data_IF_701825963221
#
_entry.id   IF_701825963221
#
_cell.length_a   1.000
_cell.length_b   1.000
_cell.length_c   1.000
_cell.angle_alpha   90.00
_cell.angle_beta   90.00
_cell.angle_gamma   90.00
#
_symmetry.space_group_name_H-M   'P 1'
#
loop_
_entity.id
_entity.type
_entity.pdbx_description
1 polymer ?
#
# COMPACT_ATOMS: atom_id res chain seq x y z
N UNK A 1 6.26 -27.74 19.65
CA UNK A 1 6.53 -26.36 19.79
C UNK A 1 6.49 -25.55 18.95
N UNK A 2 4.68 -25.14 19.34
CA UNK A 2 3.74 -24.04 18.02
C UNK A 2 4.76 -22.74 17.82
N UNK A 3 5.26 -23.36 16.52
CA UNK A 3 5.59 -21.54 16.46
C UNK A 3 4.21 -20.26 16.23
N UNK A 4 4.45 -19.58 16.47
CA UNK A 4 3.68 -18.49 16.83
C UNK A 4 4.13 -17.89 15.36
N UNK A 5 3.42 -18.61 14.13
CA UNK A 5 3.10 -17.78 12.90
C UNK A 5 2.16 -16.64 13.37
N UNK A 6 2.31 -15.26 13.77
CA UNK A 6 1.15 -14.50 14.34
C UNK A 6 1.86 -13.48 14.96
N UNK A 7 1.60 -12.24 14.20
CA UNK A 7 1.56 -10.75 14.45
C UNK A 7 3.16 -10.81 13.59
N UNK A 8 3.22 -9.85 12.01
CA UNK A 8 3.90 -8.65 11.38
C UNK A 8 3.75 -7.57 11.08
N UNK A 9 4.66 -6.62 11.14
CA UNK A 9 4.38 -5.38 10.57
C UNK A 9 4.50 -6.19 8.92
N UNK A 10 3.38 -4.99 8.19
CA UNK A 10 3.56 -4.62 6.33
C UNK A 10 3.66 -3.00 6.54
N UNK A 11 4.73 -2.23 6.23
CA UNK A 11 4.48 -1.01 5.76
C UNK A 11 4.64 -1.04 4.24
N UNK A 12 3.59 -0.19 3.69
CA UNK A 12 3.52 0.36 2.36
C UNK A 12 3.41 1.68 2.49
N UNK A 13 4.67 2.11 1.48
CA UNK A 13 4.96 3.31 0.77
C UNK A 13 4.63 3.56 -0.56
N UNK A 14 4.01 4.76 -0.54
CA UNK A 14 3.49 4.89 -2.11
C UNK A 14 4.04 6.59 -2.08
N UNK A 15 4.76 6.70 -3.30
CA UNK A 15 4.90 7.85 -4.33
C UNK A 15 4.12 8.27 -5.61
N UNK A 16 4.03 8.91 -5.60
CA UNK A 16 3.12 9.88 -7.17
C UNK A 16 3.32 10.90 -6.74
N UNK A 17 3.28 10.99 -8.59
CA UNK A 17 3.34 12.35 -8.88
C UNK A 17 2.19 12.46 -10.58
N UNK A 18 1.44 13.45 -10.55
CA UNK A 18 0.94 13.76 -11.80
C UNK A 18 -0.55 14.18 -11.24
N UNK A 19 -1.78 14.76 -11.75
CA UNK A 19 -3.24 15.00 -11.28
C UNK A 19 -4.14 13.93 -11.39
N UNK A 20 -4.23 13.16 -10.46
CA UNK A 20 -5.35 12.43 -10.62
C UNK A 20 -4.98 11.98 -8.72
N UNK A 21 -5.87 10.99 -8.37
CA UNK A 21 -6.12 10.16 -7.17
C UNK A 21 -5.49 8.73 -7.25
N UNK A 22 -4.77 8.13 -6.52
CA UNK A 22 -4.17 7.09 -6.47
C UNK A 22 -5.05 5.83 -5.49
N UNK A 23 -5.42 4.86 -5.69
CA UNK A 23 -6.19 3.96 -4.89
C UNK A 23 -5.54 3.00 -4.50
N UNK A 24 -5.18 2.27 -3.38
CA UNK A 24 -4.51 1.37 -2.87
C UNK A 24 -5.45 0.42 -2.12
N UNK A 25 -5.51 -1.13 -2.11
CA UNK A 25 -6.14 -1.77 -1.89
C UNK A 25 -5.33 -3.15 -1.35
N UNK A 26 -5.29 -3.48 0.02
CA UNK A 26 -4.84 -4.98 0.06
C UNK A 26 -5.22 -5.65 0.10
N UNK A 27 -5.21 -6.81 -0.12
CA UNK A 27 -6.47 -8.33 -0.36
C UNK A 27 -5.67 -9.03 0.95
N UNK A 28 -5.96 -10.04 1.75
CA UNK A 28 -7.68 -10.03 2.10
C UNK A 28 -7.78 -9.69 3.32
N UNK A 29 -6.69 -8.34 3.39
CA UNK A 29 -6.89 -7.34 4.56
C UNK A 29 -8.12 -6.18 4.06
N UNK A 30 -9.12 -6.15 4.93
CA UNK A 30 -9.99 -5.20 4.14
C UNK A 30 -9.33 -3.53 4.98
N UNK A 31 -7.98 -3.31 4.18
CA UNK A 31 -7.48 -1.89 4.44
C UNK A 31 -7.35 -1.23 2.42
N UNK A 32 -7.39 -0.33 2.79
CA UNK A 32 -7.35 0.68 1.70
C UNK A 32 -6.88 2.00 1.82
N UNK A 33 -6.33 2.65 1.18
CA UNK A 33 -6.03 4.32 1.19
C UNK A 33 -5.89 4.54 0.03
N UNK A 34 -6.19 6.16 -0.36
CA UNK A 34 -6.33 7.12 -1.55
C UNK A 34 -5.02 7.95 -1.14
N UNK A 35 -4.44 8.08 -2.12
CA UNK A 35 -3.61 9.30 -2.22
C UNK A 35 -4.02 10.49 -3.03
N UNK A 36 -3.99 11.39 -3.09
CA UNK A 36 -3.81 12.66 -4.26
C UNK A 36 -2.80 13.43 -4.63
N UNK A 37 -2.47 12.92 -5.71
CA UNK A 37 -1.63 13.29 -6.56
C UNK A 37 -1.51 14.58 -7.55
N UNK A 38 -0.53 15.28 -7.50
CA UNK A 38 -0.79 16.87 -8.41
C UNK A 38 0.59 16.83 -9.39
N UNK A 39 -0.01 17.48 -9.80
CA UNK A 39 1.12 17.81 -10.95
C UNK A 39 2.46 18.80 -10.40
N UNK A 40 3.98 18.46 -10.96
CA UNK A 40 5.17 19.52 -10.67
C UNK A 40 5.66 18.72 -9.42
N UNK A 41 4.95 18.63 -8.91
CA UNK A 41 5.85 17.64 -7.34
C UNK A 41 5.21 16.32 -7.29
N UNK A 42 6.47 15.29 -6.66
CA UNK A 42 6.28 14.05 -5.88
C UNK A 42 5.21 14.29 -4.73
N UNK A 43 4.39 13.02 -4.49
CA UNK A 43 3.33 12.86 -3.16
C UNK A 43 3.95 11.65 -2.53
N UNK A 44 3.78 11.61 -1.20
CA UNK A 44 4.19 10.36 -0.45
C UNK A 44 3.48 10.16 0.18
N UNK A 45 3.14 9.16 0.53
CA UNK A 45 2.53 8.74 2.09
C UNK A 45 2.99 6.51 2.25
N UNK A 46 2.73 6.84 3.74
CA UNK A 46 3.53 5.28 3.98
C UNK A 46 2.69 4.95 5.21
N UNK A 47 2.03 3.84 4.84
CA UNK A 47 1.27 3.64 6.34
C UNK A 47 1.48 1.95 6.67
N UNK A 48 1.76 1.90 8.09
CA UNK A 48 2.68 0.63 8.95
C UNK A 48 1.13 -0.48 9.49
N UNK A 49 0.95 -1.67 8.89
CA UNK A 49 -0.35 -2.22 9.28
C UNK A 49 0.20 -3.58 9.72
N UNK A 50 -0.81 -4.28 10.80
CA UNK A 50 -0.19 -4.80 11.44
C UNK A 50 -1.29 -5.92 11.36
N UNK A 51 -0.41 -7.02 10.61
CA UNK A 51 -1.67 -8.28 10.42
C UNK A 51 -1.73 -8.82 11.92
N UNK A 52 -3.22 -9.23 11.66
CA UNK A 52 -3.62 -9.85 13.03
C UNK A 52 -3.60 -11.41 12.98
N UNK A 53 -3.53 -12.04 11.94
CA UNK A 53 -3.08 -13.38 12.17
C UNK A 53 -1.78 -13.70 10.42
N UNK A 54 -0.86 -14.31 10.92
CA UNK A 54 -0.29 -14.96 10.13
C UNK A 54 -0.94 -15.12 8.38
N UNK A 55 -1.11 -14.29 7.40
CA UNK A 55 -0.78 -15.04 5.66
C UNK A 55 -0.40 -15.62 4.99
N UNK A 56 -0.16 -16.32 4.35
CA UNK A 56 0.12 -17.45 3.27
C UNK A 56 0.58 -16.80 2.19
N UNK A 57 -0.56 -15.61 1.69
CA UNK A 57 -0.44 -14.85 0.76
C UNK A 57 -1.07 -13.71 0.90
N UNK A 58 -0.75 -12.51 0.20
CA UNK A 58 -1.40 -11.24 0.19
C UNK A 58 -0.93 -10.25 -1.36
N UNK A 59 -1.87 -9.45 -1.71
CA UNK A 59 -2.00 -8.65 -2.95
C UNK A 59 -2.37 -7.25 -2.74
N UNK A 60 -1.42 -6.44 -3.25
CA UNK A 60 -1.43 -4.94 -3.31
C UNK A 60 -2.09 -5.02 -5.05
N UNK A 61 -3.28 -3.82 -4.95
CA UNK A 61 -4.03 -4.07 -6.06
C UNK A 61 -3.94 -2.44 -6.47
N UNK A 62 -3.41 -1.61 -7.35
CA UNK A 62 -3.46 -0.10 -7.42
C UNK A 62 -4.44 0.46 -8.48
N UNK A 63 -4.77 1.23 -8.61
CA UNK A 63 -6.02 2.12 -9.27
C UNK A 63 -5.78 3.71 -9.37
N UNK A 64 -4.83 3.85 -10.59
CA UNK A 64 -4.43 5.66 -10.91
C UNK A 64 -5.14 5.89 -12.25
N UNK A 65 -5.27 7.22 -12.51
CA UNK A 65 -5.39 7.56 -13.60
C UNK A 65 -4.09 7.53 -14.65
N UNK A 66 -3.93 6.61 -15.93
CA UNK A 66 -2.74 7.30 -16.95
C UNK A 66 -1.86 7.98 -17.01
N UNK A 67 -2.37 9.46 -16.18
CA UNK A 67 -1.91 10.91 -15.95
C UNK A 67 -0.81 10.58 -14.68
N UNK A 68 -0.83 9.78 -14.22
CA UNK A 68 -0.26 9.47 -12.86
C UNK A 68 0.84 8.39 -12.61
N UNK A 69 2.14 9.10 -12.52
CA UNK A 69 3.06 8.11 -12.64
C UNK A 69 3.62 7.85 -11.21
N UNK A 70 3.85 6.52 -10.79
CA UNK A 70 3.97 6.02 -9.58
C UNK A 70 4.68 5.18 -9.07
N UNK A 71 4.98 4.87 -7.85
CA UNK A 71 5.86 3.82 -7.14
C UNK A 71 5.69 3.50 -6.10
N UNK A 72 5.72 2.24 -5.61
CA UNK A 72 5.15 1.20 -4.86
C UNK A 72 6.64 0.66 -4.01
N UNK A 73 6.36 0.86 -2.56
CA UNK A 73 7.29 -0.03 -2.05
C UNK A 73 6.69 -0.86 -0.45
N UNK A 74 7.01 -1.98 -0.68
CA UNK A 74 6.41 -2.88 0.55
C UNK A 74 7.53 -3.89 1.10
N UNK A 75 7.32 -4.04 2.76
CA UNK A 75 8.43 -4.54 3.48
C UNK A 75 7.50 -5.05 4.24
N UNK A 76 7.70 -6.11 5.30
CA UNK A 76 7.48 -7.44 5.77
C UNK A 76 8.80 -7.50 7.03
#
# INVERSE_FOLDING_TARGET
>A
MTREIGVGSLDIQVDCQGKGTLEVNLKPVEFSFSLECVDGKVRSTSNEIRLKSARGEGSVQITAPSTVTWALTVQQ
#
